data_IF_284068885072
#
_entry.id   IF_284068885072
#
_cell.length_a   1.000
_cell.length_b   1.000
_cell.length_c   1.000
_cell.angle_alpha   90.00
_cell.angle_beta   90.00
_cell.angle_gamma   90.00
#
_symmetry.space_group_name_H-M   'P 1'
#
loop_
_entity.id
_entity.type
_entity.pdbx_description
1 polymer ?
#
# COMPACT_ATOMS: atom_id res chain seq x y z
N UNK A 1 -21.04 3.91 11.66
CA UNK A 1 -19.98 3.88 12.38
C UNK A 1 -19.60 2.31 11.83
N UNK A 2 -17.93 2.96 10.77
CA UNK A 2 -17.87 1.62 9.49
C UNK A 2 -17.17 0.19 9.85
N UNK A 3 -16.86 -0.45 9.81
CA UNK A 3 -16.50 -1.75 9.64
C UNK A 3 -14.83 -1.84 9.61
N UNK A 4 -14.13 -1.34 10.93
CA UNK A 4 -12.87 -1.47 11.11
C UNK A 4 -12.42 -2.92 11.32
N UNK A 5 -11.44 -3.18 10.50
CA UNK A 5 -10.84 -4.88 10.06
C UNK A 5 -10.02 -5.05 11.89
N UNK A 6 -10.23 -5.70 12.11
CA UNK A 6 -9.35 -6.26 13.37
C UNK A 6 -8.07 -6.64 12.65
N UNK A 7 -6.70 -5.45 12.80
CA UNK A 7 -5.83 -5.79 12.74
C UNK A 7 -5.01 -6.09 14.31
N UNK A 8 -4.83 -7.40 14.44
CA UNK A 8 -4.23 -8.07 15.27
C UNK A 8 -2.61 -8.20 15.27
N UNK A 9 -1.93 -7.27 15.58
CA UNK A 9 -0.34 -6.66 15.88
C UNK A 9 0.13 -8.10 16.46
N UNK A 10 -0.13 -8.83 17.05
CA UNK A 10 0.93 -10.02 17.58
C UNK A 10 0.57 -11.35 16.63
N UNK A 11 0.00 -11.48 15.82
CA UNK A 11 -0.35 -12.60 14.96
C UNK A 11 0.68 -12.55 13.07
N UNK A 12 0.62 -11.37 13.08
CA UNK A 12 0.84 -10.91 11.98
C UNK A 12 0.51 -11.58 10.61
N UNK A 13 -0.39 -12.09 10.86
CA UNK A 13 -1.72 -13.37 10.32
C UNK A 13 -2.67 -12.39 9.62
N UNK A 14 -2.11 -12.06 7.87
CA UNK A 14 -3.10 -11.74 7.05
C UNK A 14 -3.84 -13.15 6.84
N UNK A 15 -5.10 -12.74 7.01
CA UNK A 15 -6.19 -14.01 7.09
C UNK A 15 -7.17 -13.51 5.48
N UNK A 16 -6.36 -14.81 4.79
CA UNK A 16 -6.66 -15.15 3.24
C UNK A 16 -7.54 -14.93 2.78
N UNK A 17 -8.57 -15.12 3.43
CA UNK A 17 -10.32 -15.19 3.61
C UNK A 17 -11.24 -14.21 3.82
N UNK A 18 -10.12 -13.15 4.09
CA UNK A 18 -11.31 -11.90 4.40
C UNK A 18 -10.72 -10.86 3.29
N UNK A 19 -11.61 -9.92 2.14
CA UNK A 19 -11.26 -8.93 1.06
C UNK A 19 -10.80 -8.37 2.30
N UNK A 20 -9.68 -7.34 1.84
CA UNK A 20 -8.91 -6.66 2.44
C UNK A 20 -9.21 -5.36 2.60
N UNK A 21 -10.06 -4.66 3.30
CA UNK A 21 -10.80 -3.40 3.76
C UNK A 21 -9.61 -2.32 4.36
N UNK A 22 -9.50 -1.26 3.62
CA UNK A 22 -9.22 0.36 4.04
C UNK A 22 -10.41 1.47 3.65
N UNK A 23 -10.18 2.01 4.96
CA UNK A 23 -11.66 3.69 4.93
C UNK A 23 -10.93 4.48 3.82
N UNK A 24 -11.29 4.84 2.94
CA UNK A 24 -11.22 5.82 1.30
C UNK A 24 -10.25 6.92 2.02
N UNK A 25 -10.06 7.29 2.96
CA UNK A 25 -9.62 8.13 3.89
C UNK A 25 -8.09 7.87 3.73
N UNK A 26 -7.66 6.52 4.79
CA UNK A 26 -6.69 5.98 4.68
C UNK A 26 -5.89 5.33 3.51
N UNK A 27 -6.26 5.28 2.53
CA UNK A 27 -6.46 4.32 1.21
C UNK A 27 -5.85 5.92 0.37
N UNK A 28 -6.63 6.86 0.88
CA UNK A 28 -6.12 8.09 -0.35
C UNK A 28 -4.45 8.69 0.46
N UNK A 29 -4.19 8.30 1.65
CA UNK A 29 -2.92 9.04 2.32
C UNK A 29 -2.14 8.65 1.29
N UNK A 30 -2.33 6.90 1.66
CA UNK A 30 -1.16 5.74 1.25
C UNK A 30 -1.05 5.93 -0.12
N UNK A 31 -1.65 6.47 -1.05
CA UNK A 31 -2.09 6.74 -2.30
C UNK A 31 -0.62 8.26 -2.55
N UNK A 32 -1.27 8.57 -1.63
CA UNK A 32 -0.40 10.14 -1.48
C UNK A 32 1.36 9.82 -1.24
N UNK A 33 1.24 8.79 -0.12
CA UNK A 33 2.61 8.82 0.25
C UNK A 33 3.28 8.02 -0.94
N UNK A 34 2.45 6.66 -1.30
CA UNK A 34 3.51 6.54 -2.67
C UNK A 34 3.83 7.18 -3.97
N UNK A 35 2.80 8.23 -4.48
CA UNK A 35 3.27 9.19 -5.17
C UNK A 35 4.26 10.22 -4.78
N UNK A 36 4.46 10.15 -3.67
CA UNK A 36 5.66 11.16 -3.28
C UNK A 36 7.07 10.41 -3.29
N UNK A 37 6.57 8.87 -2.49
CA UNK A 37 8.01 8.28 -2.55
C UNK A 37 8.43 7.57 -4.17
N UNK A 38 7.55 7.40 -4.90
CA UNK A 38 7.68 7.70 -6.07
C UNK A 38 8.73 8.48 -6.58
N UNK A 39 8.15 9.74 -6.32
CA UNK A 39 8.72 11.51 -7.01
C UNK A 39 10.03 11.35 -6.69
N UNK A 40 10.97 10.98 -5.15
CA UNK A 40 11.80 11.36 -4.54
C UNK A 40 12.52 10.11 -5.07
N UNK A 41 12.18 8.77 -5.79
CA UNK A 41 12.98 7.54 -5.82
C UNK A 41 13.23 8.50 -7.30
N UNK A 42 12.95 9.06 -7.89
CA UNK A 42 13.30 9.34 -9.41
C UNK A 42 13.80 10.79 -9.51
N UNK A 43 14.29 11.42 -8.15
CA UNK A 43 14.73 12.60 -8.40
C UNK A 43 16.07 12.02 -7.48
N UNK A 44 16.23 11.04 -6.62
CA UNK A 44 17.41 10.15 -6.19
C UNK A 44 18.52 10.17 -6.75
N UNK A 45 19.81 11.18 -6.77
CA UNK A 45 20.78 10.88 -7.14
C UNK A 45 21.97 9.98 -6.98
N UNK A 46 22.07 9.34 -5.78
CA UNK A 46 22.37 8.08 -5.47
C UNK A 46 21.89 6.84 -6.04
N UNK A 47 22.51 6.22 -6.25
CA UNK A 47 22.05 4.97 -7.38
C UNK A 47 21.46 3.65 -6.39
N UNK A 48 22.36 3.42 -5.16
CA UNK A 48 21.98 2.53 -4.33
C UNK A 48 21.20 2.79 -3.75
N UNK A 49 20.24 4.00 -3.04
CA UNK A 49 19.29 4.74 -2.14
C UNK A 49 18.21 4.73 -3.31
N UNK A 50 18.47 5.20 -4.55
CA UNK A 50 17.03 4.68 -5.79
C UNK A 50 16.95 2.98 -5.23
N UNK A 51 18.04 2.46 -5.73
CA UNK A 51 17.36 0.81 -5.53
C UNK A 51 16.43 0.16 -4.30
N UNK A 52 16.90 1.07 -3.44
CA UNK A 52 16.58 1.06 -2.34
C UNK A 52 14.70 0.71 -1.98
N UNK A 53 15.20 2.70 -2.41
CA UNK A 53 13.52 2.70 -2.92
C UNK A 53 12.69 2.38 -3.60
N UNK A 54 13.23 2.03 -4.98
CA UNK A 54 12.43 0.98 -5.58
C UNK A 54 11.83 -0.10 -5.30
N UNK A 55 12.60 -1.11 -4.17
CA UNK A 55 12.23 -2.32 -3.15
C UNK A 55 10.96 -1.00 -2.60
N UNK A 56 11.20 -0.29 -2.12
CA UNK A 56 10.14 0.19 -0.61
C UNK A 56 8.45 0.73 -1.69
N UNK A 57 8.99 1.17 -2.73
CA UNK A 57 7.93 1.60 -3.72
C UNK A 57 7.31 0.31 -4.29
N UNK A 58 8.13 -0.87 -4.39
CA UNK A 58 6.99 -1.91 -5.22
C UNK A 58 6.30 -2.48 -4.07
N UNK A 59 6.77 -3.05 -2.87
CA UNK A 59 6.33 -3.44 -2.01
C UNK A 59 4.33 -2.56 -1.88
N UNK A 60 4.99 -1.35 -1.33
CA UNK A 60 3.76 -0.49 -1.21
C UNK A 60 2.61 -0.57 -2.50
N UNK A 61 3.55 -0.47 -3.80
CA UNK A 61 2.47 -0.84 -4.93
C UNK A 61 1.86 -2.69 -4.64
N UNK A 62 2.33 -3.36 -4.09
CA UNK A 62 1.55 -4.80 -4.04
C UNK A 62 0.73 -4.57 -2.84
N UNK A 63 0.95 -3.64 -1.95
CA UNK A 63 -0.16 -3.63 -0.52
C UNK A 63 -1.11 -2.82 -1.26
N UNK A 64 -1.03 -1.32 -2.39
CA UNK A 64 -2.45 -0.78 -2.60
C UNK A 64 -3.17 -1.73 -3.34
N UNK A 65 -2.56 -2.55 -4.51
CA UNK A 65 -3.44 -3.70 -5.03
C UNK A 65 -4.44 -4.82 -4.53
N UNK A 66 -4.12 -5.03 -3.28
CA UNK A 66 -4.99 -5.61 -2.47
C UNK A 66 -6.13 -5.06 -2.53
N UNK A 67 -6.03 -3.86 -2.63
CA UNK A 67 -7.67 -2.59 -1.70
C UNK A 67 -8.32 -2.14 -3.24
N UNK A 68 -7.55 -2.62 -4.17
CA UNK A 68 -8.09 -2.05 -5.46
C UNK A 68 -9.22 -2.80 -5.56
N UNK A 69 -10.61 -2.24 -6.22
CA UNK A 69 -11.35 -3.41 -6.39
C UNK A 69 -11.14 -4.16 -7.82
N UNK A 70 -11.34 -5.90 -7.57
CA UNK A 70 -11.42 -6.59 -8.87
C UNK A 70 -11.85 -6.32 -10.10
N UNK A 71 -10.67 -5.86 -11.08
CA UNK A 71 -10.96 -5.30 -12.42
C UNK A 71 -12.03 -5.97 -12.85
N UNK A 72 -13.21 -5.35 -13.05
CA UNK A 72 -14.77 -5.92 -13.52
C UNK A 72 -15.93 -5.78 -12.84
N UNK A 73 -15.53 -5.51 -11.56
CA UNK A 73 -17.18 -5.49 -10.45
C UNK A 73 -17.46 -3.34 -10.86
N UNK A 74 -18.46 -3.93 -11.91
CA UNK A 74 -19.36 -1.93 -12.15
C UNK A 74 -20.61 -2.74 -12.59
#
# INVERSE_FOLDING_TARGET
>A
MGDVIPFDPLTSIVRDDETPHIDSYSFALLVGVFNDLTAFRDSEPNRERAVLMRKTTTKLNAVLARFEPPQGAA
#
